data_IF_104800707174
#
_entry.id   IF_104800707174
#
_cell.length_a   1.000
_cell.length_b   1.000
_cell.length_c   1.000
_cell.angle_alpha   90.00
_cell.angle_beta   90.00
_cell.angle_gamma   90.00
#
_symmetry.space_group_name_H-M   'P 1'
#
loop_
_entity.id
_entity.type
_entity.pdbx_description
1 polymer ?
#
# COMPACT_ATOMS: atom_id res chain seq x y z
N UNK A 1 -19.86 8.07 -8.83
CA UNK A 1 -18.95 8.60 -9.75
C UNK A 1 -17.78 7.18 -9.18
N UNK A 2 -17.29 6.54 -10.40
CA UNK A 2 -16.23 5.14 -9.94
C UNK A 2 -15.01 6.63 -9.52
N UNK A 3 -14.35 5.91 -7.95
CA UNK A 3 -13.39 6.67 -7.96
C UNK A 3 -11.86 5.95 -8.86
N UNK A 4 -11.14 6.80 -9.38
CA UNK A 4 -9.83 6.06 -9.94
C UNK A 4 -9.07 5.31 -9.40
N UNK A 5 -8.13 4.56 -10.11
CA UNK A 5 -7.32 3.66 -9.69
C UNK A 5 -6.17 4.60 -8.92
N UNK A 6 -5.94 5.58 -9.81
CA UNK A 6 -4.44 6.52 -9.52
C UNK A 6 -4.81 7.65 -7.94
N UNK A 7 -6.66 7.68 -7.76
CA UNK A 7 -6.94 8.35 -6.62
C UNK A 7 -6.77 7.62 -5.44
N UNK A 8 -7.05 6.32 -5.32
CA UNK A 8 -7.14 5.02 -4.56
C UNK A 8 -5.70 4.87 -4.13
N UNK A 9 -4.88 4.62 -5.28
CA UNK A 9 -3.53 4.63 -4.99
C UNK A 9 -2.68 6.01 -3.87
N UNK A 10 -3.22 7.23 -4.68
CA UNK A 10 -3.03 8.32 -3.71
C UNK A 10 -2.65 8.56 -2.76
N UNK A 11 -4.36 8.09 -2.37
CA UNK A 11 -4.90 8.06 -0.82
C UNK A 11 -4.44 6.93 -0.20
N UNK A 12 -3.86 5.79 -0.54
CA UNK A 12 -3.34 4.62 0.42
C UNK A 12 -2.08 5.28 0.46
N UNK A 13 -1.22 5.66 -0.07
CA UNK A 13 0.22 6.59 -0.13
C UNK A 13 0.04 7.56 1.30
N UNK A 14 -0.24 8.08 1.05
CA UNK A 14 -1.06 9.24 2.09
C UNK A 14 -1.25 8.97 3.04
N UNK A 15 -2.03 7.84 3.54
CA UNK A 15 -2.23 7.29 4.40
C UNK A 15 -1.50 6.12 5.36
N UNK A 16 -0.14 5.56 4.21
CA UNK A 16 0.80 5.42 4.94
C UNK A 16 1.72 6.16 5.65
N UNK A 17 2.15 7.50 4.73
CA UNK A 17 2.41 8.36 5.20
C UNK A 17 2.50 9.22 6.80
N UNK A 18 1.11 8.95 7.00
CA UNK A 18 0.40 9.94 7.60
C UNK A 18 -0.05 9.37 9.30
N UNK A 19 0.08 8.01 8.50
CA UNK A 19 -0.05 6.67 9.43
C UNK A 19 -1.76 6.82 9.87
N UNK A 20 -2.50 7.30 8.67
CA UNK A 20 -4.33 7.33 8.85
C UNK A 20 -4.59 6.23 7.80
N UNK A 21 -5.26 5.36 8.22
CA UNK A 21 -5.23 4.54 7.49
C UNK A 21 -6.99 3.84 7.62
N UNK A 22 -7.38 4.81 8.75
CA UNK A 22 -9.07 4.99 8.59
C UNK A 22 -9.78 5.48 7.55
N UNK A 23 -8.85 6.65 6.87
CA UNK A 23 -9.00 7.30 5.50
C UNK A 23 -9.28 6.57 4.39
N UNK A 24 -8.61 5.71 4.63
CA UNK A 24 -8.79 4.51 3.26
C UNK A 24 -9.50 3.24 3.19
N UNK A 25 -9.66 2.51 4.66
CA UNK A 25 -10.59 1.73 4.70
C UNK A 25 -11.95 1.72 3.88
N UNK A 26 -12.49 2.70 3.64
CA UNK A 26 -14.17 2.55 2.57
C UNK A 26 -13.27 2.07 1.49
N UNK A 27 -12.02 2.78 0.79
CA UNK A 27 -11.68 2.73 -0.77
C UNK A 27 -11.03 1.14 -0.74
N UNK A 28 -10.08 0.64 0.36
CA UNK A 28 -9.39 -1.30 0.18
C UNK A 28 -11.31 -1.85 -0.06
N UNK A 29 -12.24 -1.72 0.65
CA UNK A 29 -13.52 -2.74 1.12
C UNK A 29 -13.93 -2.49 -0.43
N UNK A 30 -14.24 -1.06 -1.37
CA UNK A 30 -15.05 -0.75 -2.59
C UNK A 30 -14.44 -2.01 -3.58
N UNK A 31 -16.03 -2.48 -4.40
CA UNK A 31 -15.49 -2.83 -5.47
C UNK A 31 -14.08 -2.74 -6.44
N UNK A 32 -13.42 -1.39 -6.50
CA UNK A 32 -12.65 -1.30 -7.53
C UNK A 32 -11.23 -1.85 -6.85
N UNK A 33 -11.34 -2.34 -5.79
CA UNK A 33 -9.48 -3.15 -5.16
C UNK A 33 -9.60 -4.39 -4.91
N UNK A 34 -8.95 -5.15 -5.75
CA UNK A 34 -8.58 -6.38 -5.58
C UNK A 34 -7.30 -6.38 -4.68
N UNK A 35 -7.14 -7.59 -3.55
CA UNK A 35 -6.13 -8.16 -2.60
C UNK A 35 -5.34 -9.03 -2.78
N UNK A 36 -4.22 -9.39 -2.44
CA UNK A 36 -3.45 -10.58 -2.65
C UNK A 36 -4.27 -11.06 -1.49
N UNK A 37 -5.11 -12.35 -1.58
CA UNK A 37 -6.00 -13.39 -0.79
C UNK A 37 -7.04 -13.20 -1.18
N UNK A 38 -7.88 -13.98 0.14
CA UNK A 38 -9.36 -14.10 -0.38
C UNK A 38 -10.22 -12.63 0.97
N UNK A 39 -9.75 -12.50 1.66
CA UNK A 39 -10.54 -11.33 2.83
C UNK A 39 -9.93 -10.16 3.27
N UNK A 40 -10.10 -9.08 2.49
CA UNK A 40 -10.24 -8.01 2.80
C UNK A 40 -9.71 -6.86 3.96
N UNK A 41 -11.36 -7.83 5.15
CA UNK A 41 -11.04 -7.78 6.92
C UNK A 41 -9.72 -8.32 7.04
N UNK A 42 -8.74 -8.96 6.76
CA UNK A 42 -7.46 -9.96 7.28
C UNK A 42 -6.70 -9.09 6.27
N UNK A 43 -6.99 -8.86 5.43
CA UNK A 43 -5.79 -7.86 4.71
C UNK A 43 -5.67 -6.72 5.60
N UNK A 44 -7.05 -5.86 5.80
CA UNK A 44 -6.60 -4.86 6.22
C UNK A 44 -6.36 -4.50 7.57
N UNK A 45 -6.63 -5.76 8.22
CA UNK A 45 -5.89 -6.11 9.69
C UNK A 45 -4.73 -5.85 9.68
N UNK A 46 -4.25 -6.52 8.84
CA UNK A 46 -2.49 -6.97 8.62
C UNK A 46 -1.70 -5.44 8.00
N UNK A 47 -2.15 -4.78 7.54
CA UNK A 47 -1.97 -3.83 7.04
C UNK A 47 -2.17 -2.51 7.43
N UNK A 48 -2.73 -2.38 8.37
CA UNK A 48 -2.75 -1.66 9.60
C UNK A 48 -1.99 -2.26 10.74
N UNK A 49 -1.71 -3.27 10.91
CA UNK A 49 -0.70 -3.95 12.25
C UNK A 49 0.83 -3.52 11.00
N UNK A 50 0.92 -3.44 10.41
CA UNK A 50 1.77 -3.34 9.49
C UNK A 50 2.49 -2.04 9.56
N UNK A 51 1.60 -1.24 9.31
CA UNK A 51 2.06 0.49 9.06
C UNK A 51 2.26 1.37 10.53
N UNK A 52 1.07 0.69 11.47
CA UNK A 52 1.26 1.11 12.84
C UNK A 52 2.88 0.82 13.59
N UNK A 53 2.71 -0.58 13.13
CA UNK A 53 3.54 -0.94 13.88
C UNK A 53 5.43 -0.48 13.39
N UNK A 54 5.42 -0.12 11.92
CA UNK A 54 6.29 0.72 11.43
C UNK A 54 6.56 2.19 11.88
N UNK A 55 5.80 2.42 11.61
CA UNK A 55 5.09 4.33 12.48
C UNK A 55 6.08 4.48 14.09
N UNK A 56 5.41 3.06 15.04
CA UNK A 56 5.68 2.97 16.37
C UNK A 56 7.68 3.06 16.42
N UNK A 57 8.09 2.42 15.58
CA UNK A 57 9.31 2.23 15.29
C UNK A 57 10.27 3.14 15.20
N UNK A 58 9.88 3.76 14.33
CA UNK A 58 10.00 4.70 12.97
C UNK A 58 10.73 5.96 14.13
N UNK A 59 12.57 5.82 14.68
CA UNK A 59 13.36 6.97 15.17
C UNK A 59 13.97 8.08 14.37
N UNK A 60 13.08 8.27 13.27
CA UNK A 60 13.96 9.22 12.23
C UNK A 60 12.77 9.66 10.84
N UNK A 61 13.11 9.72 10.40
CA UNK A 61 12.94 10.71 8.68
C UNK A 61 11.99 9.27 8.12
N UNK A 62 10.66 9.13 7.46
CA UNK A 62 9.82 8.50 7.08
C UNK A 62 9.88 8.76 5.75
N UNK A 63 10.77 7.77 4.86
CA UNK A 63 10.84 8.02 3.66
C UNK A 63 10.05 7.08 2.43
N UNK A 64 9.81 7.30 1.50
CA UNK A 64 9.27 6.40 0.42
C UNK A 64 9.60 6.27 -1.07
N UNK A 65 10.39 4.78 -1.71
CA UNK A 65 10.56 4.92 -2.64
C UNK A 65 9.49 4.14 -4.24
N UNK A 66 9.69 4.56 -4.78
CA UNK A 66 8.71 3.94 -5.92
C UNK A 66 9.22 3.05 -6.70
N UNK A 67 9.38 1.77 -7.26
CA UNK A 67 9.81 0.91 -8.29
C UNK A 67 9.30 0.14 -9.31
N UNK A 68 9.24 -0.22 -10.37
CA UNK A 68 8.64 -0.98 -11.07
C UNK A 68 8.86 -2.52 -10.22
N UNK A 69 7.95 -3.28 -10.01
CA UNK A 69 7.68 -4.73 -9.96
C UNK A 69 8.13 -5.65 -10.85
N UNK A 70 9.60 -5.45 -10.87
CA UNK A 70 10.45 -6.23 -12.22
C UNK A 70 9.78 -7.91 -11.94
N UNK A 71 9.70 -8.47 -10.62
CA UNK A 71 9.80 -9.99 -10.49
C UNK A 71 7.46 -9.92 -10.73
N UNK A 72 6.85 -9.04 -10.94
CA UNK A 72 5.56 -9.18 -11.68
C UNK A 72 5.72 -8.74 -13.42
N UNK A 73 5.65 -9.90 -13.62
CA UNK A 73 5.75 -10.65 -15.58
C UNK A 73 4.43 -9.15 -16.29
N UNK A 74 3.73 -8.58 -15.34
CA UNK A 74 3.19 -7.54 -15.43
C UNK A 74 3.27 -6.17 -15.75
N UNK A 75 3.30 -5.41 -16.91
CA UNK A 75 3.92 -4.04 -17.18
C UNK A 75 3.69 -3.01 -16.53
N UNK A 76 2.47 -3.00 -15.52
CA UNK A 76 1.93 -2.12 -14.63
C UNK A 76 1.77 -2.21 -13.15
N UNK A 77 2.65 -3.40 -12.42
CA UNK A 77 2.97 -3.26 -11.02
C UNK A 77 4.23 -2.03 -10.91
N UNK A 78 3.61 -1.55 -9.86
CA UNK A 78 4.36 -0.39 -9.45
C UNK A 78 4.53 -1.01 -7.38
N UNK A 79 5.47 -0.57 -6.93
CA UNK A 79 6.04 -1.25 -5.46
C UNK A 79 6.73 -0.02 -4.97
N UNK A 80 5.56 0.53 -3.85
CA UNK A 80 5.52 1.99 -2.70
C UNK A 80 6.33 1.30 -1.55
N UNK A 81 7.94 1.58 -1.76
CA UNK A 81 8.40 0.92 -0.49
C UNK A 81 8.99 2.06 1.02
N UNK A 82 8.98 1.91 1.81
CA UNK A 82 8.50 3.00 3.08
C UNK A 82 9.66 2.52 3.92
N UNK A 83 10.77 3.29 4.43
CA UNK A 83 11.51 2.67 4.81
C UNK A 83 11.80 3.81 5.97
N UNK A 84 12.23 3.47 7.05
CA UNK A 84 12.95 4.06 7.96
C UNK A 84 14.16 4.74 8.09
N UNK A 85 14.63 6.06 8.35
CA UNK A 85 15.21 6.47 7.88
C UNK A 85 17.30 5.78 7.79
N UNK A 86 17.31 5.19 8.91
CA UNK A 86 18.34 4.15 9.10
C UNK A 86 18.73 2.36 8.51
N UNK A 87 17.91 2.05 7.71
CA UNK A 87 17.29 1.20 7.34
C UNK A 87 17.55 1.07 5.76
N UNK A 88 18.39 0.32 5.24
CA UNK A 88 18.63 -0.08 3.80
C UNK A 88 17.74 -0.90 3.10
N UNK A 89 16.44 -1.17 4.01
CA UNK A 89 15.66 -2.27 3.39
C UNK A 89 14.52 -1.68 3.82
N UNK A 90 13.46 -1.90 2.99
CA UNK A 90 12.09 -1.76 3.24
C UNK A 90 11.17 -2.24 4.38
N UNK A 91 10.59 -1.30 4.95
CA UNK A 91 9.70 -1.76 6.28
C UNK A 91 8.46 -2.59 6.27
N UNK A 92 7.90 -1.58 5.22
CA UNK A 92 7.06 -1.62 4.17
C UNK A 92 6.70 -1.82 2.87
N UNK A 93 6.23 -2.45 2.00
CA UNK A 93 6.30 -2.13 0.26
C UNK A 93 4.89 -2.59 0.27
N UNK A 94 3.74 -1.68 -0.58
CA UNK A 94 2.39 -1.98 -1.09
C UNK A 94 2.57 -1.96 -2.36
N UNK A 95 2.92 -2.88 -3.05
CA UNK A 95 2.54 -3.32 -4.40
C UNK A 95 0.74 -3.08 -4.57
N UNK A 96 1.11 -1.94 -6.35
CA UNK A 96 -0.01 -2.11 -6.81
C UNK A 96 0.26 -2.89 -8.20
N UNK A 97 -0.97 -3.23 -8.95
CA UNK A 97 -1.57 -3.20 -10.34
C UNK A 97 -2.24 -2.46 -10.81
N UNK A 98 -2.23 -1.61 -11.72
CA UNK A 98 -3.55 -1.26 -12.68
C UNK A 98 -4.03 -2.07 -13.39
N UNK A 99 -5.28 -2.57 -13.53
CA UNK A 99 -5.83 -3.07 -13.97
C UNK A 99 -7.06 -2.02 -15.13
N UNK A 100 -7.30 -2.64 -15.83
CA UNK A 100 -8.54 -1.94 -16.63
C UNK A 100 -9.89 -1.00 -16.05
N UNK A 101 -10.05 -1.85 -14.76
CA UNK A 101 -11.45 -1.23 -14.03
C UNK A 101 -11.21 -1.93 -12.59
N UNK A 102 -10.18 -1.89 -12.40
CA UNK A 102 -9.75 -2.49 -10.68
C UNK A 102 -8.17 -2.39 -10.47
N UNK A 103 -8.29 -1.69 -8.86
CA UNK A 103 -6.65 -1.85 -8.87
C UNK A 103 -6.29 -3.29 -7.91
N UNK A 104 -5.68 -4.05 -8.47
CA UNK A 104 -4.93 -4.87 -7.19
C UNK A 104 -3.55 -4.97 -6.21
N UNK A 105 -4.03 -4.92 -5.21
CA UNK A 105 -2.90 -4.63 -4.28
C UNK A 105 -2.43 -5.21 -3.11
N UNK A 106 -1.36 -5.56 -2.94
CA UNK A 106 -0.37 -5.90 -1.66
C UNK A 106 0.23 -5.87 -1.12
N UNK A 107 0.34 -6.19 0.16
CA UNK A 107 1.32 -5.43 1.51
C UNK A 107 2.13 -6.46 1.78
N UNK A 108 3.76 -6.17 1.80
CA UNK A 108 5.11 -6.99 1.99
C UNK A 108 5.54 -6.54 3.38
N UNK A 109 6.43 -7.13 3.94
CA UNK A 109 6.60 -6.72 5.12
C UNK A 109 8.00 -7.32 4.91
#
# INVERSE_FOLDING_TARGET
>A
MSVSTSTIVSAVIQACMTNDLTAIKPLIFSESVEISGQNKEKFFQFFEKTVNGAHRKAKGDWNMSIEPAEWLKDKNAVVYDFYEGKVNQPVISVVVEEKKETLWMEVLK
#
